data_IF_762988348180
#
_entry.id   IF_762988348180
#
_cell.length_a   1.000
_cell.length_b   1.000
_cell.length_c   1.000
_cell.angle_alpha   90.00
_cell.angle_beta   90.00
_cell.angle_gamma   90.00
#
_symmetry.space_group_name_H-M   'P 1'
#
loop_
_entity.id
_entity.type
_entity.pdbx_description
1 polymer ?
#
# COMPACT_ATOMS: atom_id res chain seq x y z
N UNK A 1 11.61 18.14 -9.26
CA UNK A 1 11.34 16.92 -10.35
C UNK A 1 10.29 15.91 -9.31
N UNK A 2 8.82 15.49 -9.50
CA UNK A 2 8.36 14.99 -8.91
C UNK A 2 7.90 13.51 -9.49
N UNK A 3 8.56 12.45 -8.98
CA UNK A 3 8.18 11.34 -9.37
C UNK A 3 6.64 10.80 -9.04
N UNK A 4 5.95 10.82 -10.58
CA UNK A 4 4.38 10.15 -10.20
C UNK A 4 4.48 8.84 -9.79
N UNK A 5 4.07 8.46 -8.71
CA UNK A 5 3.63 6.84 -8.65
C UNK A 5 2.35 6.59 -9.03
N UNK A 6 1.51 5.76 -10.12
CA UNK A 6 0.40 5.53 -10.44
C UNK A 6 0.05 4.05 -9.59
N UNK A 7 -0.52 3.86 -8.62
CA UNK A 7 -1.25 2.62 -8.17
C UNK A 7 -2.41 2.00 -8.73
N UNK A 8 -2.84 1.16 -8.93
CA UNK A 8 -4.06 0.39 -9.12
C UNK A 8 -4.57 0.60 -7.80
N UNK A 9 -5.93 0.02 -7.89
CA UNK A 9 -6.43 -0.49 -6.08
C UNK A 9 -5.61 -1.33 -5.76
N UNK A 10 -6.07 -2.26 -6.73
CA UNK A 10 -4.90 -3.95 -5.66
C UNK A 10 -3.87 -3.64 -5.10
N UNK A 11 -2.61 -2.47 -5.74
CA UNK A 11 -1.40 -2.14 -5.78
C UNK A 11 -1.50 -1.77 -4.27
N UNK A 12 -2.45 -0.14 -4.41
CA UNK A 12 -2.66 0.54 -3.11
C UNK A 12 -2.76 -0.55 -1.99
N UNK A 13 -3.98 -0.78 -1.76
CA UNK A 13 -4.43 -2.04 -0.99
C UNK A 13 -3.08 -2.53 -0.17
N UNK A 14 -2.16 -3.60 -0.97
CA UNK A 14 -1.11 -4.28 -0.58
C UNK A 14 -0.65 -3.65 -0.27
N UNK A 15 0.20 -2.22 -0.48
CA UNK A 15 1.33 -1.36 -0.02
C UNK A 15 0.87 -0.73 0.90
N UNK A 16 -0.28 -0.25 1.51
CA UNK A 16 -1.18 0.07 2.59
C UNK A 16 -1.05 -0.90 4.03
N UNK A 17 -0.97 -2.15 3.40
CA UNK A 17 -0.89 -3.17 4.52
C UNK A 17 0.57 -3.22 4.63
N UNK A 18 1.46 -3.57 3.78
CA UNK A 18 3.07 -3.92 3.92
C UNK A 18 3.72 -2.23 4.94
N UNK A 19 2.83 -1.17 4.69
CA UNK A 19 3.25 0.24 5.37
C UNK A 19 3.15 -0.08 6.66
N UNK A 20 1.91 -0.21 6.99
CA UNK A 20 1.07 -0.22 8.33
C UNK A 20 1.31 -1.46 9.24
N UNK A 21 1.71 -2.84 8.31
CA UNK A 21 2.15 -4.01 9.45
C UNK A 21 3.50 -4.31 9.43
N UNK A 22 4.31 -3.08 9.26
CA UNK A 22 5.82 -2.74 9.69
C UNK A 22 6.54 -3.91 8.59
N UNK A 23 6.15 -4.83 7.83
CA UNK A 23 6.70 -5.87 6.65
C UNK A 23 7.76 -4.95 5.90
N UNK A 24 7.83 -4.08 5.52
CA UNK A 24 8.74 -3.05 4.83
C UNK A 24 10.32 -3.36 5.88
N UNK A 25 11.23 -3.30 5.24
CA UNK A 25 12.78 -2.87 5.47
C UNK A 25 12.66 -1.93 6.37
N UNK A 26 13.17 -1.44 7.50
CA UNK A 26 13.52 -0.10 7.97
C UNK A 26 13.85 0.78 7.22
N UNK A 27 13.39 1.80 6.94
CA UNK A 27 14.09 2.88 5.99
C UNK A 27 15.35 3.64 6.16
N UNK A 28 16.13 3.20 5.99
CA UNK A 28 17.70 3.63 6.19
C UNK A 28 17.48 5.34 6.08
N UNK A 29 17.45 5.90 5.44
CA UNK A 29 16.85 7.18 4.80
C UNK A 29 16.14 7.84 5.28
N UNK A 30 16.23 9.62 5.85
CA UNK A 30 14.81 10.33 6.61
C UNK A 30 14.41 10.73 5.39
N UNK A 31 14.82 11.00 4.31
CA UNK A 31 13.96 11.21 2.35
C UNK A 31 12.99 9.94 2.92
N UNK A 32 13.11 8.76 2.79
CA UNK A 32 12.86 7.03 2.57
C UNK A 32 11.55 6.97 3.29
N UNK A 33 11.85 7.66 4.70
CA UNK A 33 11.03 7.37 5.89
C UNK A 33 10.05 8.67 6.00
N UNK A 34 10.10 9.83 5.33
CA UNK A 34 8.67 11.03 5.12
C UNK A 34 8.28 10.49 3.79
N UNK A 35 8.95 10.06 2.87
CA UNK A 35 8.22 9.43 1.92
C UNK A 35 7.19 8.61 1.62
N UNK A 36 7.63 7.21 2.30
CA UNK A 36 7.16 6.50 3.05
C UNK A 36 5.74 6.47 3.98
N UNK A 37 5.98 7.68 5.03
CA UNK A 37 5.06 8.20 5.37
C UNK A 37 4.02 9.33 4.71
N UNK A 38 4.18 10.04 3.93
CA UNK A 38 2.88 10.61 3.32
C UNK A 38 2.53 9.74 2.29
N UNK A 39 3.29 8.33 1.66
CA UNK A 39 2.12 7.76 1.13
C UNK A 39 1.37 6.87 2.02
N UNK A 40 1.96 6.54 3.22
CA UNK A 40 0.88 6.00 3.87
C UNK A 40 -0.09 6.82 4.70
N UNK A 41 -0.22 7.98 4.94
CA UNK A 41 -1.03 8.76 5.44
C UNK A 41 -2.18 9.34 3.75
N UNK A 42 -1.34 8.96 2.67
CA UNK A 42 -2.58 9.54 1.56
C UNK A 42 -3.36 8.17 1.27
N UNK A 43 -2.88 6.76 1.33
CA UNK A 43 -3.73 6.13 1.33
C UNK A 43 -4.42 5.62 2.54
N UNK A 44 -3.92 6.39 3.73
CA UNK A 44 -4.96 6.17 5.17
C UNK A 44 -6.45 6.72 4.68
N UNK A 45 -6.20 8.07 4.26
CA UNK A 45 -6.95 8.99 3.37
C UNK A 45 -8.19 8.57 2.99
N UNK A 46 -7.33 7.56 1.91
CA UNK A 46 -8.14 7.14 0.36
C UNK A 46 -9.01 6.14 1.35
N UNK A 47 -8.72 5.40 1.82
CA UNK A 47 -8.95 3.67 2.32
C UNK A 47 -9.47 3.57 3.50
N UNK A 48 -9.78 4.76 4.41
CA UNK A 48 -10.41 5.09 5.86
C UNK A 48 -11.21 5.38 5.59
N UNK A 49 -12.47 5.27 4.25
CA UNK A 49 -13.81 5.23 4.47
C UNK A 49 -14.11 3.99 4.25
N UNK A 50 -15.07 3.42 5.28
CA UNK A 50 -15.60 2.80 6.31
C UNK A 50 -15.22 1.92 6.06
N UNK A 51 -14.23 0.48 6.50
CA UNK A 51 -13.03 -0.49 6.68
C UNK A 51 -14.48 -1.10 6.73
N UNK A 52 -15.00 -1.58 5.20
CA UNK A 52 -16.04 -2.77 5.31
C UNK A 52 -15.74 -4.29 6.09
N UNK A 53 -16.67 -4.40 6.59
CA UNK A 53 -16.22 -6.12 6.57
C UNK A 53 -15.86 -6.97 6.04
N UNK A 54 -15.31 -6.58 4.39
CA UNK A 54 -14.95 -7.14 3.34
C UNK A 54 -13.29 -6.98 3.39
N UNK A 55 -12.48 -5.99 3.76
CA UNK A 55 -11.41 -5.39 3.53
C UNK A 55 -10.57 -6.75 3.63
N UNK A 56 -10.65 -7.49 4.41
CA UNK A 56 -9.56 -8.53 4.39
C UNK A 56 -9.72 -9.14 3.18
N UNK A 57 -11.33 -9.75 2.94
CA UNK A 57 -11.24 -10.17 1.27
C UNK A 57 -11.07 -9.18 0.08
N UNK A 58 -11.41 -7.95 0.10
CA UNK A 58 -10.59 -6.89 -0.85
C UNK A 58 -8.98 -7.54 -0.91
N UNK A 59 -8.43 -7.30 0.21
CA UNK A 59 -7.15 -7.07 0.35
C UNK A 59 -6.30 -8.79 0.53
N UNK A 60 -6.54 -9.76 0.26
CA UNK A 60 -6.58 -11.49 -0.25
C UNK A 60 -6.55 -11.39 -1.76
N UNK A 61 -7.85 -10.94 -2.33
CA UNK A 61 -7.79 -10.74 -3.64
C UNK A 61 -7.06 -10.20 -4.43
N UNK A 62 -6.77 -8.90 -3.91
CA UNK A 62 -5.52 -8.13 -4.03
C UNK A 62 -4.82 -8.57 -4.59
N UNK A 63 -3.67 -9.19 -3.39
CA UNK A 63 -2.64 -9.88 -2.97
C UNK A 63 -2.97 -11.37 -4.26
N UNK A 64 -3.79 -12.13 -4.38
CA UNK A 64 -3.66 -12.61 -5.04
C UNK A 64 -3.71 -12.47 -6.75
N UNK A 65 -4.35 -11.41 -7.19
CA UNK A 65 -4.60 -10.19 -8.18
C UNK A 65 -2.77 -9.79 -8.72
N UNK A 66 -1.96 -9.83 -7.61
CA UNK A 66 -0.48 -9.09 -7.60
C UNK A 66 0.35 -10.25 -8.11
N UNK A 67 0.34 -11.46 -6.94
CA UNK A 67 1.36 -12.41 -7.44
C UNK A 67 0.71 -13.36 -9.19
N UNK A 68 -0.79 -13.42 -9.42
CA UNK A 68 -0.83 -14.06 -10.80
C UNK A 68 0.17 -12.84 -11.74
N UNK A 69 -0.44 -11.50 -11.22
CA UNK A 69 0.84 -10.32 -12.14
C UNK A 69 1.90 -9.74 -12.38
N UNK A 70 2.61 -10.62 -11.13
CA UNK A 70 4.20 -10.38 -11.33
C UNK A 70 4.68 -11.37 -10.79
N UNK A 71 4.41 -12.39 -10.27
CA UNK A 71 5.14 -13.63 -9.19
C UNK A 71 5.64 -14.80 -10.99
N UNK A 72 5.53 -14.21 -12.01
CA UNK A 72 5.99 -15.39 -12.81
C UNK A 72 7.43 -15.01 -13.45
#
# INVERSE_FOLDING_TARGET
MAAQVQLSDDEALVLFELLSSGKLAPATDTAEAHALGVVLTSLEKQLVAPFASDYTKQLEAARSSLVARYGG
#
